data_IF_595466625298
#
_entry.id   IF_595466625298
#
_cell.length_a   1.000
_cell.length_b   1.000
_cell.length_c   1.000
_cell.angle_alpha   90.00
_cell.angle_beta   90.00
_cell.angle_gamma   90.00
#
_symmetry.space_group_name_H-M   'P 1'
#
loop_
_entity.id
_entity.type
_entity.pdbx_description
1 polymer ?
#
# COMPACT_ATOMS: atom_id res chain seq x y z
N UNK A 1 -19.44 -10.78 27.21
CA UNK A 1 -17.99 -10.56 26.08
C UNK A 1 -18.13 -9.47 24.89
N UNK A 2 -19.68 -8.70 24.46
CA UNK A 2 -19.31 -7.88 23.58
C UNK A 2 -19.24 -6.34 24.98
N UNK A 3 -19.37 -6.39 25.88
CA UNK A 3 -19.66 -5.44 27.08
C UNK A 3 -18.29 -5.09 27.53
N UNK A 4 -17.45 -5.95 27.32
CA UNK A 4 -16.27 -5.81 28.17
C UNK A 4 -15.04 -5.13 27.03
N UNK A 5 -15.55 -5.25 25.42
CA UNK A 5 -14.84 -5.10 24.95
C UNK A 5 -15.27 -3.32 24.96
N UNK A 6 -16.50 -3.06 25.07
CA UNK A 6 -16.81 -1.38 25.02
C UNK A 6 -16.22 -0.82 26.09
N UNK A 7 -16.34 -1.67 26.87
CA UNK A 7 -15.99 -0.86 28.25
C UNK A 7 -14.10 -0.51 27.93
N UNK A 8 -13.37 -2.11 27.40
CA UNK A 8 -11.99 -1.59 27.48
C UNK A 8 -11.63 -0.32 26.26
N UNK A 9 -12.38 -0.25 25.28
CA UNK A 9 -12.03 0.66 24.60
C UNK A 9 -12.79 2.11 24.86
N UNK A 10 -13.84 2.52 25.62
CA UNK A 10 -14.15 3.47 26.46
C UNK A 10 -13.03 4.11 27.57
N UNK A 11 -12.55 3.18 28.19
CA UNK A 11 -11.17 3.02 29.00
C UNK A 11 -10.11 3.63 28.65
N UNK A 12 -9.85 3.31 27.58
CA UNK A 12 -8.76 3.71 27.00
C UNK A 12 -8.93 5.24 25.75
N UNK A 13 -10.54 5.71 25.57
CA UNK A 13 -10.75 6.98 25.18
C UNK A 13 -10.49 7.77 26.41
N UNK A 14 -11.24 7.52 27.71
CA UNK A 14 -10.68 8.32 28.81
C UNK A 14 -9.95 8.54 29.65
N UNK A 15 -8.30 8.10 29.62
CA UNK A 15 -7.15 7.64 29.58
C UNK A 15 -6.36 8.65 28.90
N UNK A 16 -6.37 8.46 27.42
CA UNK A 16 -6.24 9.14 26.37
C UNK A 16 -6.25 10.47 26.33
N UNK A 17 -7.58 11.05 27.13
CA UNK A 17 -8.00 12.30 27.33
C UNK A 17 -7.93 12.92 28.07
N UNK A 18 -7.11 12.41 29.49
CA UNK A 18 -6.92 13.10 30.60
C UNK A 18 -5.33 13.93 30.41
N UNK A 19 -5.45 15.19 30.99
CA UNK A 19 -3.63 15.76 31.29
C UNK A 19 -2.62 15.00 31.84
N UNK A 20 -1.94 14.33 31.39
CA UNK A 20 -1.18 13.98 32.16
C UNK A 20 0.02 14.58 33.04
N UNK A 21 -0.38 13.96 34.54
CA UNK A 21 0.37 14.71 35.70
C UNK A 21 0.66 13.79 36.86
N UNK A 22 -0.42 12.39 36.59
CA UNK A 22 -0.73 12.08 38.56
C UNK A 22 -0.21 10.71 38.59
N UNK A 23 0.23 9.56 37.73
CA UNK A 23 0.29 8.29 37.45
C UNK A 23 1.59 8.05 37.44
N UNK A 24 2.11 8.28 38.23
CA UNK A 24 3.85 7.55 38.23
C UNK A 24 3.41 5.88 39.30
N UNK A 25 3.46 5.20 39.05
CA UNK A 25 3.86 3.89 39.47
C UNK A 25 2.52 2.98 39.62
N UNK A 26 2.65 2.11 38.53
CA UNK A 26 1.19 1.13 38.56
C UNK A 26 1.01 -0.34 39.57
N UNK A 27 2.35 -0.50 40.02
CA UNK A 27 2.60 -1.88 41.01
C UNK A 27 1.67 -1.40 42.17
N UNK A 28 1.20 -0.62 42.78
CA UNK A 28 0.60 -0.48 43.88
C UNK A 28 -0.75 -0.53 44.25
N UNK A 29 -1.77 -1.11 43.29
CA UNK A 29 -3.17 -0.79 43.46
C UNK A 29 -3.72 -2.38 43.01
N UNK A 30 -4.79 -1.44 44.32
CA UNK A 30 -5.64 -3.44 44.90
C UNK A 30 -6.86 -3.00 44.07
N UNK A 31 -7.43 -4.03 43.86
CA UNK A 31 -8.65 -4.59 42.86
C UNK A 31 -9.79 -3.67 43.58
N UNK A 32 -9.36 -2.82 44.85
CA UNK A 32 -10.61 -1.71 45.15
C UNK A 32 -9.93 -0.68 45.09
N UNK A 33 -9.33 -0.08 44.86
CA UNK A 33 -8.68 1.25 44.15
C UNK A 33 -8.69 1.53 42.96
N UNK A 34 -9.07 0.13 41.67
CA UNK A 34 -9.37 -0.11 40.67
C UNK A 34 -10.39 0.31 40.20
N UNK A 35 -11.26 -0.22 41.26
CA UNK A 35 -13.26 -0.33 40.74
C UNK A 35 -13.45 1.30 41.34
N UNK A 36 -12.32 1.90 42.36
CA UNK A 36 -12.86 3.26 42.71
C UNK A 36 -12.42 3.90 41.73
N UNK A 37 -10.94 4.20 41.09
CA UNK A 37 -10.53 4.61 39.70
C UNK A 37 -11.64 4.81 38.88
N UNK A 38 -12.34 3.47 38.01
CA UNK A 38 -13.13 3.05 37.28
C UNK A 38 -15.08 4.10 37.35
N UNK A 39 -15.50 3.90 38.94
CA UNK A 39 -16.19 4.47 39.01
C UNK A 39 -16.26 6.11 39.58
N UNK A 40 -15.02 6.73 39.40
CA UNK A 40 -14.32 8.07 39.73
C UNK A 40 -14.62 8.59 37.72
N UNK A 41 -14.38 7.84 37.13
CA UNK A 41 -13.94 8.20 35.74
C UNK A 41 -15.90 8.17 34.70
N UNK A 42 -16.88 7.26 35.24
CA UNK A 42 -17.61 7.56 34.86
C UNK A 42 -18.65 8.14 35.54
N UNK A 43 -18.56 8.61 36.76
CA UNK A 43 -19.23 9.80 37.50
C UNK A 43 -18.70 11.13 37.20
N UNK A 44 -17.11 11.11 36.53
CA UNK A 44 -16.82 12.73 36.34
C UNK A 44 -17.76 13.56 35.07
N UNK A 45 -18.03 14.53 35.34
CA UNK A 45 -19.45 15.36 34.66
C UNK A 45 -18.63 15.22 33.12
N UNK A 46 -17.51 16.03 32.84
CA UNK A 46 -16.59 15.71 31.66
C UNK A 46 -17.14 14.62 30.39
N UNK A 47 -17.72 13.04 31.40
CA UNK A 47 -17.60 12.63 30.52
C UNK A 47 -19.36 12.16 30.26
N UNK A 48 -19.92 12.31 31.15
CA UNK A 48 -21.31 12.23 31.08
C UNK A 48 -21.95 13.42 29.78
N UNK A 49 -21.18 14.25 29.78
CA UNK A 49 -22.06 15.80 28.99
C UNK A 49 -21.21 15.02 27.38
N UNK A 50 -20.26 14.53 27.03
CA UNK A 50 -19.77 13.82 25.92
C UNK A 50 -19.97 12.80 24.99
N UNK A 51 -20.77 11.59 26.05
CA UNK A 51 -20.75 10.38 25.01
C UNK A 51 -22.09 9.26 25.74
N UNK A 52 -23.19 10.94 26.10
CA UNK A 52 -24.44 10.08 26.81
C UNK A 52 -24.68 8.92 27.60
N UNK A 53 -24.00 8.38 28.15
CA UNK A 53 -24.04 7.05 28.62
C UNK A 53 -24.18 6.77 30.17
N UNK A 54 -25.71 6.97 30.73
CA UNK A 54 -26.43 6.29 31.64
C UNK A 54 -25.29 5.00 32.01
N UNK A 55 -24.08 4.47 32.27
CA UNK A 55 -23.69 3.17 32.00
C UNK A 55 -23.53 2.56 33.71
N UNK A 56 -24.43 1.94 34.31
CA UNK A 56 -24.39 0.99 35.22
C UNK A 56 -23.54 -0.04 34.82
N UNK A 57 -22.07 -0.12 35.18
CA UNK A 57 -21.13 -0.69 35.21
C UNK A 57 -21.11 -1.59 36.82
N UNK A 58 -21.30 -3.08 36.40
CA UNK A 58 -21.21 -4.14 37.28
C UNK A 58 -19.68 -4.81 37.48
N UNK A 59 -19.06 -4.14 37.19
CA UNK A 59 -17.80 -4.66 36.95
C UNK A 59 -17.73 -5.31 38.73
N UNK A 60 -16.49 -6.42 38.71
CA UNK A 60 -15.94 -7.00 40.06
C UNK A 60 -14.58 -6.68 39.83
N UNK A 61 -14.17 -6.99 41.11
CA UNK A 61 -12.66 -6.20 41.66
C UNK A 61 -11.58 -7.01 40.69
N UNK A 62 -11.86 -7.79 40.31
CA UNK A 62 -10.82 -8.98 39.85
C UNK A 62 -10.80 -8.99 38.55
N UNK A 63 -12.03 -8.30 37.84
CA UNK A 63 -12.07 -7.76 35.82
C UNK A 63 -11.76 -6.26 36.12
N UNK A 64 -11.79 -5.75 37.05
CA UNK A 64 -11.30 -4.48 37.01
C UNK A 64 -9.61 -3.92 36.74
N UNK A 65 -9.18 -4.82 37.89
CA UNK A 65 -7.78 -4.97 38.28
C UNK A 65 -7.09 -5.31 36.56
N UNK A 66 -7.31 -6.18 36.17
CA UNK A 66 -7.05 -7.09 35.39
C UNK A 66 -7.21 -6.14 33.98
N UNK A 67 -8.54 -5.20 33.84
CA UNK A 67 -8.56 -4.30 32.55
C UNK A 67 -7.46 -2.90 32.89
N UNK A 68 -7.67 -2.65 34.21
CA UNK A 68 -6.45 -1.53 34.22
C UNK A 68 -4.77 -1.69 34.19
N UNK A 69 -4.57 -3.36 34.55
CA UNK A 69 -3.11 -3.49 34.14
C UNK A 69 -3.40 -3.71 32.83
N UNK A 70 -4.10 -4.19 32.29
CA UNK A 70 -4.16 -4.40 31.05
C UNK A 70 -3.90 -2.39 30.18
N UNK A 71 -4.60 -1.84 30.57
CA UNK A 71 -4.37 -0.43 30.67
C UNK A 71 -3.19 0.74 30.65
N UNK A 72 -2.35 0.23 31.44
CA UNK A 72 -1.08 0.45 31.90
C UNK A 72 0.39 -0.34 30.95
N UNK A 73 0.07 -1.32 30.72
CA UNK A 73 0.65 -2.11 30.11
C UNK A 73 0.46 -1.48 28.68
N UNK A 74 -0.70 -1.24 28.20
CA UNK A 74 -0.63 -0.72 26.77
C UNK A 74 0.01 1.04 26.32
N UNK A 75 -0.08 1.59 27.89
CA UNK A 75 0.43 3.10 28.21
C UNK A 75 2.07 2.97 28.28
N UNK A 76 2.79 1.63 28.86
CA UNK A 76 3.82 1.68 29.24
C UNK A 76 4.83 0.61 27.90
N UNK A 77 3.95 0.11 26.99
CA UNK A 77 4.53 -0.47 26.02
C UNK A 77 4.79 0.96 25.31
N UNK A 78 5.95 0.84 24.31
CA UNK A 78 6.35 1.72 23.77
C UNK A 78 5.49 1.59 22.38
N UNK A 79 4.34 2.85 22.37
CA UNK A 79 4.01 2.75 21.13
C UNK A 79 4.74 2.73 19.68
N UNK A 80 5.27 1.80 19.34
CA UNK A 80 6.54 1.76 18.07
C UNK A 80 6.24 3.16 17.61
N UNK A 81 6.70 4.29 17.63
CA UNK A 81 6.81 5.23 16.67
C UNK A 81 6.72 4.71 15.41
N UNK A 82 5.93 4.99 14.71
CA UNK A 82 5.65 4.39 13.17
C UNK A 82 6.07 5.72 12.52
N UNK A 83 7.95 5.74 12.39
CA UNK A 83 8.65 6.33 11.50
C UNK A 83 7.81 6.32 10.19
N UNK A 84 7.33 7.14 9.77
CA UNK A 84 7.36 7.14 8.09
C UNK A 84 8.85 6.74 7.11
N UNK A 85 8.39 5.40 6.84
CA UNK A 85 9.71 4.37 6.05
C UNK A 85 10.32 5.57 5.12
N UNK A 86 9.96 6.82 5.16
CA UNK A 86 10.94 7.99 3.91
C UNK A 86 11.50 8.78 4.96
N UNK A 87 11.44 8.58 6.46
CA UNK A 87 11.25 10.23 7.04
C UNK A 87 12.36 10.60 7.03
N UNK A 88 14.05 9.92 7.09
CA UNK A 88 15.33 10.15 6.36
C UNK A 88 15.31 10.79 5.08
N UNK A 89 14.74 10.79 4.44
CA UNK A 89 14.91 11.39 3.02
C UNK A 89 14.21 12.39 2.43
N UNK A 90 13.23 12.71 3.37
CA UNK A 90 12.67 14.14 3.08
C UNK A 90 13.07 15.00 2.94
N UNK A 91 14.07 15.70 3.49
CA UNK A 91 14.68 17.19 3.23
C UNK A 91 15.34 17.25 1.85
N UNK A 92 16.38 16.26 1.71
CA UNK A 92 16.59 15.87 0.25
C UNK A 92 15.74 15.95 -0.58
N UNK A 93 14.80 15.23 -0.34
CA UNK A 93 13.63 15.01 -1.41
C UNK A 93 12.79 16.63 -1.81
N UNK A 94 13.02 17.56 -0.79
CA UNK A 94 12.45 18.99 -0.46
C UNK A 94 13.14 19.89 -1.16
N UNK A 95 14.66 19.89 -1.13
CA UNK A 95 15.74 20.69 -2.12
C UNK A 95 15.54 20.08 -3.80
N UNK A 96 15.00 18.95 -3.82
CA UNK A 96 14.80 18.47 -5.07
C UNK A 96 13.47 19.24 -5.53
N UNK A 97 12.17 19.01 -4.58
CA UNK A 97 10.94 20.05 -5.01
C UNK A 97 10.94 21.24 -5.37
N UNK A 98 12.08 21.70 -4.53
CA UNK A 98 11.59 23.15 -4.50
C UNK A 98 12.33 23.89 -5.63
N UNK A 99 13.05 22.29 -6.96
CA UNK A 99 13.98 23.07 -8.00
C UNK A 99 12.77 22.73 -9.79
N UNK A 100 11.77 22.33 -9.22
CA UNK A 100 10.88 21.38 -9.97
C UNK A 100 9.90 22.98 -10.61
N UNK A 101 9.71 22.50 -11.64
CA UNK A 101 8.87 23.29 -12.51
C UNK A 101 7.49 22.60 -12.08
N UNK A 102 6.27 23.39 -11.86
CA UNK A 102 4.76 22.43 -11.80
C UNK A 102 4.79 21.09 -12.80
N UNK A 103 5.30 21.64 -14.36
CA UNK A 103 5.04 20.15 -15.63
C UNK A 103 5.97 18.77 -15.10
N UNK A 104 7.19 19.46 -14.38
CA UNK A 104 8.16 18.18 -14.18
C UNK A 104 7.45 17.63 -12.73
N UNK A 105 6.80 18.87 -11.65
CA UNK A 105 6.19 17.94 -10.91
C UNK A 105 4.90 17.15 -11.14
N UNK A 106 3.93 17.80 -12.04
CA UNK A 106 2.72 16.52 -12.80
C UNK A 106 3.67 15.17 -12.95
N UNK A 107 4.36 15.57 -13.81
CA UNK A 107 5.37 14.34 -14.25
C UNK A 107 5.20 13.23 -13.53
N UNK A 108 5.82 13.78 -12.30
CA UNK A 108 6.38 12.48 -11.75
C UNK A 108 5.17 11.93 -11.06
N UNK A 109 3.67 12.51 -10.51
CA UNK A 109 2.64 11.43 -10.34
C UNK A 109 2.48 10.28 -11.43
N UNK A 110 3.29 9.96 -12.68
CA UNK A 110 2.50 9.04 -13.05
C UNK A 110 4.09 7.34 -13.30
N UNK A 111 3.33 6.92 -12.71
CA UNK A 111 3.81 5.18 -13.11
C UNK A 111 3.25 5.39 -14.58
N UNK A 112 3.97 5.54 -15.94
CA UNK A 112 3.46 5.43 -17.13
C UNK A 112 3.81 3.92 -17.71
N UNK A 113 3.06 3.21 -18.02
CA UNK A 113 3.00 1.97 -18.97
C UNK A 113 3.52 2.51 -20.56
N UNK A 114 4.98 1.88 -21.12
CA UNK A 114 5.62 2.43 -21.86
C UNK A 114 4.76 1.24 -23.35
N UNK A 115 4.49 2.21 -24.28
CA UNK A 115 4.55 0.94 -25.78
C UNK A 115 5.81 0.44 -26.23
N UNK A 116 5.30 -0.18 -27.24
CA UNK A 116 6.66 -1.06 -27.84
C UNK A 116 7.88 -0.52 -28.95
N UNK A 117 6.74 0.87 -29.02
CA UNK A 117 7.53 1.72 -30.56
C UNK A 117 8.08 2.81 -30.14
N UNK A 118 7.69 3.61 -28.92
CA UNK A 118 7.82 5.50 -28.23
C UNK A 118 8.12 5.67 -27.43
N UNK A 119 9.00 4.56 -26.26
CA UNK A 119 8.84 4.60 -25.20
C UNK A 119 9.43 6.52 -24.41
N UNK A 120 10.87 6.29 -25.63
CA UNK A 120 11.62 7.36 -25.50
C UNK A 120 10.84 9.04 -25.76
N UNK A 121 9.99 9.14 -26.50
CA UNK A 121 9.45 10.16 -26.74
C UNK A 121 8.61 10.89 -25.45
N UNK A 122 7.53 9.52 -25.06
CA UNK A 122 6.83 9.95 -24.00
C UNK A 122 7.67 10.28 -22.75
N UNK A 123 8.86 9.46 -22.35
CA UNK A 123 9.54 9.99 -21.48
C UNK A 123 10.13 11.20 -21.26
N UNK A 124 10.56 11.46 -22.52
CA UNK A 124 11.46 13.04 -22.77
C UNK A 124 10.34 13.81 -22.54
N UNK A 125 8.89 13.74 -23.03
CA UNK A 125 8.19 15.00 -23.04
C UNK A 125 7.64 14.75 -21.59
N UNK A 126 7.14 14.07 -20.91
CA UNK A 126 6.40 14.31 -19.89
C UNK A 126 6.97 13.93 -18.20
N UNK A 127 8.62 13.69 -18.66
CA UNK A 127 9.36 13.45 -17.80
C UNK A 127 8.64 12.62 -16.23
N UNK A 128 8.36 11.06 -16.47
CA UNK A 128 7.27 10.85 -15.33
C UNK A 128 8.18 10.22 -14.32
N UNK A 129 7.62 10.09 -13.49
CA UNK A 129 8.04 9.83 -11.93
C UNK A 129 8.50 8.01 -11.85
N UNK A 130 7.91 7.31 -12.88
CA UNK A 130 7.95 5.90 -13.38
C UNK A 130 7.86 5.74 -14.44
N UNK A 131 8.07 4.28 -15.36
CA UNK A 131 7.57 3.81 -16.28
C UNK A 131 7.02 2.31 -15.88
N UNK A 132 6.47 1.42 -16.58
CA UNK A 132 5.49 0.28 -16.62
C UNK A 132 6.32 -0.70 -18.05
N UNK A 133 7.14 -1.68 -17.34
CA UNK A 133 7.43 -2.34 -18.51
C UNK A 133 6.78 -3.64 -18.82
N UNK A 134 5.85 -3.92 -20.38
CA UNK A 134 4.77 -5.02 -20.38
C UNK A 134 6.16 -6.17 -20.74
N UNK A 135 5.45 -7.17 -21.07
CA UNK A 135 6.53 -8.27 -21.80
C UNK A 135 6.99 -8.42 -23.30
N UNK A 136 6.11 -6.92 -24.12
CA UNK A 136 6.79 -6.66 -25.63
C UNK A 136 7.94 -6.03 -25.53
N UNK A 137 8.23 -5.46 -24.70
CA UNK A 137 9.45 -4.03 -24.06
C UNK A 137 10.71 -5.22 -24.28
N UNK A 138 10.64 -6.22 -23.83
CA UNK A 138 11.25 -7.34 -24.02
C UNK A 138 11.60 -8.18 -24.81
N UNK A 139 10.81 -8.13 -25.91
CA UNK A 139 11.17 -9.18 -27.09
C UNK A 139 12.26 -8.86 -27.77
N UNK A 140 12.77 -10.16 -28.26
CA UNK A 140 13.73 -9.96 -29.41
C UNK A 140 14.86 -9.45 -28.59
N UNK A 141 14.96 -9.26 -27.39
CA UNK A 141 16.17 -8.24 -26.76
C UNK A 141 17.57 -9.40 -26.16
N UNK A 142 18.64 -9.13 -26.07
CA UNK A 142 19.38 -9.73 -25.26
C UNK A 142 19.45 -9.14 -23.61
N UNK A 143 20.45 -9.66 -23.35
CA UNK A 143 20.34 -9.08 -21.62
C UNK A 143 21.15 -7.79 -21.73
N UNK A 144 22.49 -7.57 -22.57
CA UNK A 144 22.75 -6.33 -22.87
C UNK A 144 22.18 -5.43 -23.24
N UNK A 145 21.10 -6.24 -24.63
CA UNK A 145 20.62 -4.44 -25.31
C UNK A 145 19.55 -3.56 -24.86
N UNK A 146 19.06 -4.90 -23.69
CA UNK A 146 17.97 -4.43 -22.57
C UNK A 146 18.57 -3.77 -21.59
N UNK A 147 19.72 -4.52 -20.57
CA UNK A 147 20.25 -3.03 -19.89
C UNK A 147 20.38 -1.86 -20.89
N UNK A 148 21.36 -1.92 -22.15
CA UNK A 148 21.49 -0.58 -22.53
C UNK A 148 20.33 0.18 -22.85
N UNK A 149 19.09 -0.30 -22.90
CA UNK A 149 17.87 0.36 -23.29
C UNK A 149 17.31 1.27 -22.27
N UNK A 150 16.95 0.19 -21.39
CA UNK A 150 16.85 0.49 -19.86
C UNK A 150 17.85 1.84 -18.99
N UNK A 151 18.57 2.12 -19.30
CA UNK A 151 19.76 2.98 -19.40
C UNK A 151 19.76 4.21 -19.95
N UNK A 152 19.32 4.02 -21.53
CA UNK A 152 18.73 4.98 -22.37
C UNK A 152 17.65 5.58 -21.91
N UNK A 153 16.69 5.13 -21.43
CA UNK A 153 15.22 5.82 -20.67
C UNK A 153 15.68 6.56 -19.09
N UNK A 154 16.69 5.89 -18.64
CA UNK A 154 16.79 7.12 -17.13
C UNK A 154 17.50 7.87 -18.08
N UNK A 155 18.71 8.13 -19.00
CA UNK A 155 19.44 9.37 -19.53
C UNK A 155 18.37 10.08 -19.84
N UNK A 156 16.75 9.82 -20.51
CA UNK A 156 16.15 11.08 -21.14
C UNK A 156 15.21 11.24 -20.04
N UNK A 157 15.10 11.42 -18.92
CA UNK A 157 14.61 11.70 -17.71
C UNK A 157 15.43 12.29 -16.90
N UNK A 158 15.35 14.17 -16.83
CA UNK A 158 15.96 15.02 -15.47
C UNK A 158 15.58 14.10 -14.34
N UNK A 159 14.93 13.33 -14.02
CA UNK A 159 14.86 12.71 -12.81
C UNK A 159 15.09 11.41 -12.87
N UNK A 160 16.03 10.29 -12.07
CA UNK A 160 16.05 8.84 -12.39
C UNK A 160 14.56 8.55 -12.00
N UNK A 161 14.00 7.55 -13.06
CA UNK A 161 12.77 7.22 -12.98
C UNK A 161 12.64 5.77 -12.39
N UNK A 162 11.70 5.51 -11.30
CA UNK A 162 11.10 4.12 -11.14
C UNK A 162 10.90 3.46 -12.26
N UNK A 163 11.91 2.35 -12.67
CA UNK A 163 11.81 1.07 -13.88
C UNK A 163 10.78 0.32 -13.23
N UNK A 164 9.57 0.02 -13.67
CA UNK A 164 9.11 -1.32 -13.07
C UNK A 164 8.29 -2.57 -14.41
N UNK A 165 7.88 -3.61 -13.55
CA UNK A 165 7.13 -4.80 -14.59
C UNK A 165 6.64 -5.77 -13.53
N UNK A 166 5.46 -6.43 -13.98
CA UNK A 166 4.65 -7.45 -13.48
C UNK A 166 5.60 -8.91 -13.26
N UNK A 167 6.21 -9.35 -12.88
CA UNK A 167 7.34 -10.21 -12.86
C UNK A 167 6.69 -11.26 -11.47
N UNK A 168 5.55 -11.32 -11.23
CA UNK A 168 4.66 -12.35 -10.27
C UNK A 168 4.79 -14.08 -10.47
N UNK A 169 5.14 -14.47 -11.30
CA UNK A 169 5.67 -15.96 -11.32
C UNK A 169 3.86 -16.59 -12.32
N UNK A 170 3.91 -17.73 -12.90
CA UNK A 170 3.02 -18.24 -13.19
C UNK A 170 2.37 -17.76 -14.48
N UNK A 171 1.21 -17.24 -14.54
CA UNK A 171 0.38 -17.01 -15.41
C UNK A 171 0.83 -15.09 -15.87
N UNK A 172 1.68 -14.71 -14.82
CA UNK A 172 1.69 -13.13 -14.99
C UNK A 172 3.54 -13.28 -15.07
N UNK A 173 4.09 -13.11 -16.00
CA UNK A 173 5.54 -13.10 -16.16
C UNK A 173 5.52 -11.94 -17.50
N UNK A 174 6.60 -11.25 -17.31
CA UNK A 174 6.68 -10.45 -18.46
C UNK A 174 8.15 -10.63 -19.06
N UNK A 175 9.16 -11.27 -18.45
CA UNK A 175 10.75 -11.42 -18.73
C UNK A 175 11.14 -12.80 -18.76
N UNK A 176 10.71 -14.08 -17.87
CA UNK A 176 11.07 -14.81 -17.59
C UNK A 176 10.42 -15.78 -18.83
N UNK A 177 9.67 -15.35 -19.31
CA UNK A 177 8.85 -16.02 -20.08
C UNK A 177 9.52 -16.03 -21.69
N UNK A 178 10.67 -14.88 -21.90
CA UNK A 178 11.53 -15.00 -22.59
C UNK A 178 12.90 -15.52 -22.53
N UNK A 179 13.47 -16.80 -23.48
CA UNK A 179 14.53 -17.35 -23.09
C UNK A 179 16.09 -16.58 -23.38
N UNK A 180 16.12 -15.56 -23.60
CA UNK A 180 16.94 -14.28 -23.42
C UNK A 180 17.34 -14.08 -22.48
N UNK A 181 16.43 -13.95 -21.10
CA UNK A 181 16.62 -13.96 -19.75
C UNK A 181 16.13 -15.27 -18.70
N UNK A 182 15.76 -16.34 -19.18
CA UNK A 182 15.79 -16.92 -18.11
C UNK A 182 15.00 -18.39 -18.60
N UNK A 183 15.45 -19.48 -19.00
CA UNK A 183 15.46 -20.78 -19.63
C UNK A 183 13.68 -21.41 -19.16
N UNK A 184 13.52 -20.99 -18.42
CA UNK A 184 11.92 -21.23 -17.99
C UNK A 184 11.44 -20.15 -17.38
N UNK A 185 10.09 -19.88 -17.56
CA UNK A 185 9.41 -18.80 -16.65
C UNK A 185 9.53 -19.33 -14.95
N UNK A 186 9.22 -18.00 -14.18
CA UNK A 186 8.96 -18.50 -13.02
C UNK A 186 7.99 -19.17 -12.79
N UNK A 187 7.63 -20.06 -12.04
CA UNK A 187 6.78 -20.40 -11.07
C UNK A 187 5.43 -19.69 -10.58
N UNK A 188 4.22 -19.88 -10.56
CA UNK A 188 3.51 -19.92 -9.54
C UNK A 188 3.71 -19.63 -8.47
N UNK A 189 3.49 -18.89 -7.36
CA UNK A 189 3.68 -18.77 -6.31
C UNK A 189 3.19 -20.21 -5.06
N UNK A 190 1.66 -20.80 -5.79
CA UNK A 190 1.37 -22.06 -5.53
C UNK A 190 2.48 -22.97 -5.53
N UNK A 191 3.05 -22.91 -7.27
CA UNK A 191 3.83 -23.98 -7.23
C UNK A 191 5.40 -23.68 -6.75
N UNK A 192 5.61 -22.58 -6.32
CA UNK A 192 6.55 -22.89 -5.90
C UNK A 192 6.99 -23.39 -4.39
N UNK A 193 5.26 -22.41 -3.55
CA UNK A 193 5.39 -23.62 -2.96
C UNK A 193 4.87 -24.91 -2.45
N UNK A 194 4.58 -25.43 -2.93
CA UNK A 194 4.37 -26.70 -3.15
C UNK A 194 5.48 -27.53 -3.28
N UNK A 195 6.91 -27.04 -4.10
CA UNK A 195 7.78 -27.72 -4.57
C UNK A 195 8.49 -27.33 -3.15
N UNK A 196 8.80 -26.05 -2.13
CA UNK A 196 9.63 -26.22 -1.35
C UNK A 196 9.52 -25.32 -0.02
N UNK A 197 8.18 -25.04 -0.07
CA UNK A 197 7.39 -24.16 0.91
C UNK A 197 7.90 -23.08 1.01
N UNK A 198 8.12 -22.02 2.02
CA UNK A 198 8.08 -20.70 2.47
C UNK A 198 9.84 -20.58 2.76
N UNK A 199 10.81 -21.46 2.59
CA UNK A 199 12.02 -21.23 1.79
C UNK A 199 11.92 -21.42 0.39
N UNK A 200 11.34 -22.24 -0.70
CA UNK A 200 11.08 -22.10 -2.04
C UNK A 200 10.83 -20.02 -2.35
N UNK A 201 9.99 -19.43 -1.37
CA UNK A 201 9.35 -18.36 -1.81
C UNK A 201 10.50 -17.74 -1.73
N UNK A 202 10.82 -17.62 -0.71
CA UNK A 202 12.02 -16.43 -0.31
C UNK A 202 13.31 -16.30 -1.48
N UNK A 203 13.36 -17.89 -1.62
CA UNK A 203 14.96 -17.79 -2.92
C UNK A 203 13.98 -17.56 -4.32
N UNK A 204 12.78 -18.61 -4.54
CA UNK A 204 12.44 -17.66 -5.62
C UNK A 204 12.13 -15.89 -6.19
N UNK A 205 11.95 -15.64 -4.41
CA UNK A 205 11.56 -14.14 -4.67
C UNK A 205 12.92 -13.07 -4.67
N UNK A 206 13.99 -13.81 -4.22
CA UNK A 206 15.38 -13.52 -4.09
C UNK A 206 16.08 -13.12 -5.57
N UNK A 207 15.90 -14.38 -6.22
CA UNK A 207 16.02 -14.67 -7.65
C UNK A 207 15.48 -13.68 -8.70
N UNK A 208 14.04 -13.62 -8.52
CA UNK A 208 13.39 -12.40 -9.20
C UNK A 208 14.02 -11.27 -8.86
N UNK A 209 14.39 -11.01 -7.79
CA UNK A 209 14.65 -9.39 -7.56
C UNK A 209 16.19 -9.55 -8.12
N UNK A 210 17.58 -10.53 -8.15
CA UNK A 210 18.47 -10.18 -8.60
C UNK A 210 18.33 -9.79 -10.39
N UNK A 211 17.32 -11.03 -10.95
CA UNK A 211 17.42 -10.78 -12.00
C UNK A 211 16.42 -9.18 -12.80
N UNK A 212 15.66 -8.92 -12.20
CA UNK A 212 15.29 -7.48 -12.10
C UNK A 212 15.91 -6.59 -12.26
N UNK A 213 17.05 -6.84 -11.17
CA UNK A 213 18.06 -5.52 -10.78
C UNK A 213 19.05 -5.29 -12.11
N UNK A 214 19.40 -6.96 -12.47
CA UNK A 214 20.64 -7.01 -13.16
C UNK A 214 20.44 -6.40 -14.64
N UNK A 215 18.81 -6.11 -14.74
CA UNK A 215 18.16 -5.76 -15.95
C UNK A 215 18.17 -4.18 -15.81
N UNK A 216 18.53 -3.24 -14.53
CA UNK A 216 17.85 -1.90 -14.28
C UNK A 216 16.72 -1.82 -14.05
N UNK A 217 15.84 -2.79 -13.58
CA UNK A 217 14.73 -2.61 -13.03
C UNK A 217 14.89 -2.28 -11.65
N UNK A 218 13.95 -1.43 -11.09
CA UNK A 218 14.55 -1.13 -9.54
C UNK A 218 12.59 -1.00 -8.56
N UNK A 219 11.66 -1.54 -9.27
CA UNK A 219 10.64 -1.97 -8.51
C UNK A 219 9.26 -3.18 -9.31
N UNK A 220 9.59 -4.35 -8.96
CA UNK A 220 8.64 -5.09 -9.08
C UNK A 220 7.10 -4.59 -8.18
N UNK A 221 5.97 -4.72 -9.24
CA UNK A 221 5.13 -4.86 -9.45
C UNK A 221 4.29 -6.12 -8.90
N UNK A 222 4.64 -6.54 -7.60
CA UNK A 222 4.73 -8.08 -6.91
C UNK A 222 5.14 -7.80 -5.54
N UNK A 223 4.55 -8.68 -4.47
CA UNK A 223 4.22 -9.92 -4.58
C UNK A 223 2.21 -9.10 -4.63
N UNK A 224 1.12 -10.02 -5.02
CA UNK A 224 -0.02 -10.35 -4.69
C UNK A 224 -0.60 -10.63 -3.82
N UNK A 225 -1.04 -9.71 -2.75
CA UNK A 225 -2.01 -9.98 -1.58
C UNK A 225 -3.21 -10.74 -1.56
N UNK A 226 -3.98 -10.48 -2.64
CA UNK A 226 -5.39 -10.92 -2.68
C UNK A 226 -5.33 -12.19 -1.80
N UNK A 227 -6.66 -13.09 -1.26
CA UNK A 227 -6.86 -14.20 -1.04
C UNK A 227 -8.28 -14.24 -1.81
N UNK A 228 -7.66 -15.74 -2.43
CA UNK A 228 -8.55 -16.21 -3.07
C UNK A 228 -8.47 -17.75 -2.86
N UNK A 229 -9.10 -18.33 -2.99
CA UNK A 229 -9.07 -20.01 -2.78
C UNK A 229 -10.42 -20.25 -3.53
N UNK A 230 -10.95 -19.93 -4.32
CA UNK A 230 -12.30 -20.65 -5.54
C UNK A 230 -11.09 -21.05 -6.68
N UNK A 231 -10.81 -21.96 -7.14
CA UNK A 231 -9.68 -22.54 -8.37
C UNK A 231 -10.39 -21.57 -9.79
N UNK A 232 -12.04 -21.40 -9.36
CA UNK A 232 -12.60 -20.79 -10.62
C UNK A 232 -12.76 -18.93 -10.85
N UNK A 233 -12.19 -18.67 -9.66
CA UNK A 233 -12.16 -17.15 -9.91
C UNK A 233 -10.54 -16.67 -11.02
N UNK A 234 -10.86 -15.16 -11.37
CA UNK A 234 -10.14 -15.17 -12.30
C UNK A 234 -8.66 -14.85 -11.87
N UNK A 235 -8.67 -14.44 -10.67
CA UNK A 235 -7.70 -13.91 -9.78
C UNK A 235 -6.94 -14.96 -9.24
N UNK A 236 -7.37 -16.00 -9.03
CA UNK A 236 -6.95 -17.57 -8.02
C UNK A 236 -5.89 -17.85 -8.58
N UNK A 237 -5.00 -18.25 -9.37
CA UNK A 237 -4.15 -18.59 -10.41
C UNK A 237 -2.74 -17.80 -9.94
N UNK A 238 -2.91 -16.09 -9.88
CA UNK A 238 -2.33 -14.92 -9.79
C UNK A 238 -1.49 -15.18 -8.03
N UNK A 239 -3.00 -15.67 -7.27
CA UNK A 239 -2.71 -15.34 -6.08
C UNK A 239 -1.97 -16.68 -5.00
N UNK A 240 -1.48 -16.52 -3.60
CA UNK A 240 -0.78 -17.56 -3.13
C UNK A 240 -1.82 -19.02 -2.62
N UNK A 241 -3.21 -18.75 -3.01
CA UNK A 241 -4.35 -19.76 -3.09
C UNK A 241 -3.97 -20.65 -1.88
N UNK A 242 -3.88 -19.64 -0.71
CA UNK A 242 -4.47 -20.03 0.85
C UNK A 242 -5.13 -19.15 1.80
N UNK A 243 -5.72 -19.44 2.80
CA UNK A 243 -6.03 -18.57 3.48
C UNK A 243 -5.47 -17.05 4.27
N UNK A 244 -6.05 -16.57 5.03
CA UNK A 244 -5.25 -15.08 5.52
C UNK A 244 -4.02 -14.85 5.84
N UNK A 245 -3.76 -16.34 7.15
CA UNK A 245 -2.61 -16.32 7.72
C UNK A 245 -1.58 -16.87 7.12
N UNK A 246 -1.91 -18.11 6.14
CA UNK A 246 -0.41 -18.48 5.35
C UNK A 246 0.04 -17.66 4.46
N UNK A 247 -1.28 -16.42 3.88
CA UNK A 247 -0.69 -15.88 2.73
C UNK A 247 -0.05 -14.51 3.58
N UNK A 248 -0.53 -14.08 4.53
CA UNK A 248 0.29 -13.17 5.49
C UNK A 248 1.76 -13.25 5.28
N UNK A 249 1.73 -14.83 6.09
CA UNK A 249 3.32 -15.32 5.61
C UNK A 249 4.02 -15.29 4.59
N UNK A 250 3.36 -15.18 3.75
CA UNK A 250 3.57 -15.37 1.97
C UNK A 250 4.14 -14.20 1.92
N UNK A 251 3.73 -12.86 2.44
CA UNK A 251 3.69 -11.80 2.10
C UNK A 251 4.64 -11.01 2.64
N UNK A 252 4.68 -11.12 3.90
CA UNK A 252 6.08 -10.67 4.49
C UNK A 252 7.56 -11.70 4.11
N UNK A 253 7.46 -12.72 4.37
CA UNK A 253 8.83 -13.58 3.26
C UNK A 253 9.03 -12.80 2.29
N UNK A 254 7.86 -12.23 1.44
CA UNK A 254 8.45 -11.95 0.17
C UNK A 254 8.97 -10.33 0.03
N UNK A 255 8.04 -9.74 0.99
CA UNK A 255 8.55 -8.02 1.51
C UNK A 255 10.37 -8.25 1.88
N UNK A 256 10.53 -8.83 2.88
CA UNK A 256 11.63 -9.22 3.02
C UNK A 256 12.97 -9.55 2.32
N UNK A 257 12.57 -10.56 1.47
CA UNK A 257 13.34 -10.81 0.68
C UNK A 257 14.09 -9.43 -0.32
N UNK A 258 12.16 -9.41 -1.28
CA UNK A 258 12.66 -7.99 -2.01
C UNK A 258 13.18 -6.76 -1.54
N UNK A 259 12.81 -6.10 -0.33
CA UNK A 259 14.27 -5.47 0.86
C UNK A 259 15.86 -6.02 0.98
N UNK A 260 15.73 -6.87 1.28
CA UNK A 260 17.53 -7.33 1.44
C UNK A 260 17.92 -7.56 0.37
N UNK A 261 17.45 -7.72 -1.24
CA UNK A 261 18.17 -7.46 -2.66
C UNK A 261 17.98 -5.89 -2.81
N UNK A 262 17.41 -5.21 -1.98
CA UNK A 262 17.24 -3.57 -2.67
C UNK A 262 16.64 -3.28 -3.74
N UNK A 263 15.54 -4.28 -3.87
CA UNK A 263 14.10 -3.85 -4.97
C UNK A 263 13.15 -3.46 -4.05
N UNK A 264 12.79 -2.21 -5.06
CA UNK A 264 11.09 -2.13 -4.97
C UNK A 264 9.99 -3.08 -4.52
N UNK A 265 9.13 -3.14 -3.78
CA UNK A 265 7.98 -4.21 -4.15
C UNK A 265 6.71 -3.17 -3.99
N UNK A 266 6.02 -3.86 -4.68
CA UNK A 266 3.82 -4.13 -4.41
C UNK A 266 3.41 -4.59 -4.20
N UNK A 267 2.51 -4.13 -2.96
CA UNK A 267 1.80 -5.10 -2.96
C UNK A 267 0.59 -4.87 -3.69
N UNK A 268 -0.25 -5.62 -3.68
CA UNK A 268 -1.56 -5.90 -4.57
C UNK A 268 -2.54 -6.88 -4.69
N UNK A 269 -4.22 -6.70 -4.52
CA UNK A 269 -4.23 -4.83 -5.17
C UNK A 269 -5.60 -4.87 -3.78
N UNK A 270 -5.08 -3.47 -3.57
CA UNK A 270 -5.56 -3.43 -2.31
C UNK A 270 -6.94 -2.80 -2.47
N UNK A 271 -8.36 -2.53 -1.38
CA UNK A 271 -8.30 -3.53 -0.21
C UNK A 271 -8.17 -5.20 -0.27
N UNK A 272 -7.85 -5.33 -1.14
CA UNK A 272 -8.42 -6.98 -1.38
C UNK A 272 -9.28 -7.83 -2.74
N UNK A 273 -8.69 -8.29 -3.70
CA UNK A 273 -9.77 -8.54 -4.97
C UNK A 273 -10.75 -9.76 -4.82
N UNK A 274 -10.03 -10.40 -3.56
CA UNK A 274 -11.42 -11.53 -3.16
C UNK A 274 -11.21 -12.35 -4.58
N UNK A 275 -12.81 -12.41 -4.99
CA UNK A 275 -13.08 -13.87 -5.58
C UNK A 275 -13.45 -13.32 -6.89
N UNK A 276 -14.24 -11.30 -6.75
CA UNK A 276 -14.50 -10.70 -7.60
C UNK A 276 -14.21 -10.40 -9.21
N UNK A 277 -15.13 -10.34 -10.47
CA UNK A 277 -15.23 -10.48 -11.41
C UNK A 277 -13.81 -9.06 -12.09
N UNK A 278 -13.91 -9.23 -12.92
CA UNK A 278 -12.26 -8.82 -13.58
C UNK A 278 -12.72 -7.71 -14.16
N UNK A 279 -12.15 -6.46 -13.78
CA UNK A 279 -12.05 -4.96 -13.35
C UNK A 279 -11.69 -4.12 -14.78
N UNK A 280 -10.79 -5.47 -15.12
CA UNK A 280 -10.05 -5.24 -16.60
C UNK A 280 -11.40 -4.99 -17.69
N UNK A 281 -12.41 -5.72 -17.66
CA UNK A 281 -13.55 -5.48 -18.36
C UNK A 281 -14.90 -5.34 -17.89
N UNK A 282 -15.26 -5.20 -16.85
CA UNK A 282 -15.85 -4.68 -16.40
C UNK A 282 -16.27 -4.09 -15.22
N UNK A 283 -17.33 -2.94 -14.09
CA UNK A 283 -17.81 -2.55 -13.08
C UNK A 283 -17.57 -3.97 -11.86
N UNK A 284 -17.09 -3.83 -11.36
CA UNK A 284 -16.72 -4.75 -10.20
C UNK A 284 -17.21 -4.41 -8.65
N UNK A 285 -18.51 -5.01 -8.19
CA UNK A 285 -18.78 -4.67 -6.98
C UNK A 285 -18.32 -5.87 -5.79
N UNK A 286 -17.74 -5.29 -4.69
CA UNK A 286 -17.63 -6.54 -3.57
C UNK A 286 -18.63 -6.06 -2.61
N UNK A 287 -19.31 -7.14 -2.38
CA UNK A 287 -20.13 -6.82 -1.10
C UNK A 287 -20.02 -7.89 0.46
N UNK A 288 -18.60 -8.38 0.65
CA UNK A 288 -18.06 -8.87 1.48
C UNK A 288 -18.34 -7.91 2.63
N UNK A 289 -18.40 -8.48 4.08
CA UNK A 289 -18.59 -7.59 5.04
C UNK A 289 -17.32 -6.27 4.91
N UNK A 290 -17.70 -5.63 6.38
CA UNK A 290 -16.68 -4.91 6.75
C UNK A 290 -15.30 -5.87 7.67
N UNK A 291 -16.41 -6.96 8.54
CA UNK A 291 -15.37 -7.79 9.42
C UNK A 291 -14.92 -8.72 8.57
N UNK A 292 -14.98 -9.32 7.42
CA UNK A 292 -14.29 -10.04 6.88
C UNK A 292 -12.94 -9.49 6.17
N UNK A 293 -13.06 -8.00 5.74
CA UNK A 293 -12.18 -7.47 5.36
C UNK A 293 -10.91 -7.13 6.15
N UNK A 294 -11.54 -7.04 7.51
CA UNK A 294 -10.73 -6.29 8.90
C UNK A 294 -9.90 -7.54 9.39
N UNK A 295 -10.76 -9.35 8.87
CA UNK A 295 -9.80 -10.43 9.39
C UNK A 295 -9.06 -11.37 8.57
N UNK A 296 -9.18 -10.62 7.56
CA UNK A 296 -8.77 -11.36 6.37
C UNK A 296 -7.86 -10.77 5.50
N UNK A 297 -8.45 -10.05 4.64
CA UNK A 297 -8.03 -9.03 3.47
C UNK A 297 -6.71 -7.92 4.07
N UNK A 298 -7.19 -7.18 5.07
CA UNK A 298 -6.69 -6.40 5.77
C UNK A 298 -5.22 -5.96 6.44
N UNK A 299 -5.58 -7.42 7.11
CA UNK A 299 -4.76 -8.20 7.87
C UNK A 299 -3.61 -8.88 6.99
N UNK A 300 -3.37 -9.01 5.61
CA UNK A 300 -2.16 -9.38 4.72
C UNK A 300 -1.65 -8.42 4.58
N UNK A 301 -2.08 -7.71 4.21
CA UNK A 301 -1.72 -5.70 3.76
C UNK A 301 -1.15 -5.51 5.03
N UNK A 302 -1.25 -5.58 6.30
CA UNK A 302 -1.08 -4.92 7.60
C UNK A 302 0.58 -5.60 7.78
N UNK A 303 0.09 -6.84 7.41
CA UNK A 303 1.67 -7.74 7.37
C UNK A 303 2.69 -7.26 6.70
N UNK A 304 2.26 -7.04 5.80
CA UNK A 304 3.58 -6.62 4.51
C UNK A 304 3.61 -4.81 4.47
N UNK A 305 2.49 -4.37 5.16
CA UNK A 305 3.14 -3.05 5.94
C UNK A 305 3.99 -3.15 7.20
N UNK A 306 4.06 -3.69 7.82
CA UNK A 306 4.68 -3.76 9.22
C UNK A 306 6.19 -4.68 8.56
N UNK A 307 6.48 -5.59 7.69
CA UNK A 307 7.83 -6.29 7.05
C UNK A 307 8.18 -4.70 6.08
N UNK A 308 7.62 -3.15 5.98
CA UNK A 308 8.21 -2.75 5.31
C UNK A 308 7.90 -2.52 3.73
N UNK A 309 6.64 -3.19 3.41
CA UNK A 309 6.43 -2.86 1.54
C UNK A 309 6.44 -1.04 1.63
N UNK A 310 7.00 -0.72 0.74
CA UNK A 310 7.35 0.63 0.07
C UNK A 310 6.21 1.15 -1.19
N UNK A 311 5.50 0.05 -1.41
CA UNK A 311 4.52 0.63 -2.03
C UNK A 311 2.93 0.01 -2.22
N UNK A 312 2.21 0.29 -2.04
CA UNK A 312 0.81 -0.77 -2.78
C UNK A 312 -0.22 -0.21 -3.44
N UNK A 313 -0.76 -1.12 -4.38
CA UNK A 313 -1.30 -0.58 -5.39
C UNK A 313 -3.06 -0.85 -5.10
N UNK A 314 -3.50 0.20 -5.15
CA UNK A 314 -5.10 0.16 -5.00
C UNK A 314 -5.93 -0.25 -6.79
N UNK A 315 -7.20 -1.60 -6.22
CA UNK A 315 -7.71 -2.16 -7.44
C UNK A 315 -8.87 -1.16 -7.79
N UNK A 316 -9.63 -1.34 -8.79
CA UNK A 316 -10.89 -0.82 -9.39
C UNK A 316 -12.15 -1.96 -8.82
N UNK A 317 -12.15 -2.50 -7.40
CA UNK A 317 -13.66 -2.51 -7.61
C UNK A 317 -14.31 -1.61 -6.35
N UNK A 318 -15.47 -1.84 -6.38
CA UNK A 318 -16.50 -1.03 -5.65
C UNK A 318 -16.66 -2.01 -4.41
N UNK A 319 -15.99 -1.49 -3.34
CA UNK A 319 -15.86 -1.75 -1.83
C UNK A 319 -17.03 -1.34 -1.25
N UNK A 320 -18.61 -2.19 -1.33
CA UNK A 320 -19.69 -1.08 -0.73
C UNK A 320 -19.83 -1.29 0.75
N UNK A 321 -18.68 -1.90 1.30
CA UNK A 321 -18.86 -1.99 2.57
C UNK A 321 -17.81 -0.30 3.26
N UNK A 322 -17.19 0.00 2.39
CA UNK A 322 -16.42 1.06 2.51
C UNK A 322 -16.76 2.53 2.09
N UNK A 323 -16.99 2.12 0.90
CA UNK A 323 -17.50 3.07 -0.22
C UNK A 323 -18.33 2.16 -1.18
N UNK A 324 -19.97 2.48 -1.56
CA UNK A 324 -20.55 2.26 -2.65
C UNK A 324 -20.52 2.67 -3.84
N UNK A 325 -20.25 3.98 -3.69
CA UNK A 325 -20.35 5.22 -5.07
C UNK A 325 -18.87 4.87 -5.87
N UNK A 326 -17.73 5.08 -5.42
CA UNK A 326 -16.18 5.15 -5.88
C UNK A 326 -15.79 3.49 -5.88
N UNK A 327 -15.13 3.41 -7.16
CA UNK A 327 -13.94 2.28 -6.97
C UNK A 327 -12.90 2.40 -6.04
N UNK A 328 -11.93 1.54 -5.61
CA UNK A 328 -11.29 1.61 -4.37
C UNK A 328 -10.21 2.10 -4.74
N UNK A 329 -9.77 2.52 -5.90
CA UNK A 329 -8.50 3.35 -6.47
C UNK A 329 -9.00 4.88 -6.39
N UNK A 330 -10.06 5.28 -6.57
CA UNK A 330 -10.92 6.78 -6.34
C UNK A 330 -11.34 6.70 -5.24
N UNK A 331 -11.47 6.28 -3.74
CA UNK A 331 -12.28 6.58 -2.97
C UNK A 331 -11.75 7.03 -1.83
N UNK A 332 -11.21 8.19 -1.24
CA UNK A 332 -11.47 8.51 -0.15
C UNK A 332 -11.10 7.60 1.39
N UNK A 333 -12.35 6.99 1.84
CA UNK A 333 -12.65 5.70 2.34
C UNK A 333 -11.51 4.79 2.53
N UNK A 334 -11.71 4.52 1.46
CA UNK A 334 -10.16 3.34 1.83
C UNK A 334 -9.25 3.65 1.92
N UNK A 335 -8.74 4.94 1.21
CA UNK A 335 -7.29 5.38 1.70
C UNK A 335 -7.16 6.32 3.14
N UNK A 336 -8.53 6.26 3.27
CA UNK A 336 -7.74 6.61 5.12
C UNK A 336 -7.95 5.25 6.35
N UNK A 337 -8.30 4.21 5.44
CA UNK A 337 -8.08 3.18 6.25
C UNK A 337 -6.81 2.51 5.90
N UNK A 338 -6.65 2.70 4.31
CA UNK A 338 -4.63 2.06 4.53
C UNK A 338 -4.18 3.30 5.47
N UNK A 339 -4.25 4.80 5.40
CA UNK A 339 -3.36 4.97 5.97
C UNK A 339 -3.45 5.26 7.29
N UNK A 340 -4.65 5.42 8.17
CA UNK A 340 -5.02 6.09 9.71
C UNK A 340 -4.44 4.95 10.20
N UNK A 341 -5.99 3.45 9.43
CA UNK A 341 -6.08 2.00 9.81
C UNK A 341 -5.12 1.17 10.07
N UNK A 342 -4.60 0.98 9.21
CA UNK A 342 -3.30 0.06 8.66
C UNK A 342 -1.99 1.04 9.06
N UNK A 343 -1.77 2.20 8.93
CA UNK A 343 -0.47 2.94 9.21
C UNK A 343 0.22 2.73 7.96
N UNK A 344 -0.04 2.67 6.92
CA UNK A 344 0.56 2.81 5.75
C UNK A 344 1.31 4.27 5.45
N UNK A 345 2.77 4.15 5.41
CA UNK A 345 3.38 5.56 4.85
C UNK A 345 4.10 5.86 3.34
N UNK A 346 4.11 4.26 3.01
CA UNK A 346 4.80 4.42 1.79
C UNK A 346 3.90 5.00 0.35
N UNK A 347 4.16 4.71 -0.56
CA UNK A 347 3.72 5.54 -1.96
C UNK A 347 2.55 4.33 -2.38
N UNK A 348 1.46 4.92 -2.41
CA UNK A 348 -0.12 4.56 -3.12
C UNK A 348 0.22 4.87 -3.89
N UNK A 349 -0.27 4.00 -5.34
CA UNK A 349 -0.29 4.13 -6.33
C UNK A 349 -2.10 3.26 -6.91
N UNK A 350 -2.59 3.69 -8.07
CA UNK A 350 -3.72 3.12 -8.61
C UNK A 350 -2.91 1.75 -9.73
N UNK A 351 -4.16 1.15 -9.55
CA UNK A 351 -4.13 0.29 -10.46
C UNK A 351 -4.00 0.78 -11.93
N UNK A 352 -3.89 0.19 -13.14
CA UNK A 352 -3.81 1.26 -14.17
C UNK A 352 -5.26 1.87 -14.49
N UNK A 353 -5.52 3.54 -14.22
CA UNK A 353 -6.71 3.92 -14.53
C UNK A 353 -7.31 3.83 -16.05
N UNK A 354 -6.35 3.72 -16.96
CA UNK A 354 -6.87 3.64 -18.27
C UNK A 354 -7.99 2.23 -18.51
N UNK A 355 -7.85 1.39 -17.76
CA UNK A 355 -8.32 0.35 -17.63
C UNK A 355 -9.78 0.06 -17.33
N UNK A 356 -11.00 -1.01 -18.53
CA UNK A 356 -12.30 -1.14 -18.48
C UNK A 356 -12.61 0.00 -17.63
N UNK A 357 -13.64 -0.35 -16.20
CA UNK A 357 -14.90 0.81 -16.71
C UNK A 357 -14.24 1.75 -15.36
N UNK A 358 -12.92 2.15 -15.15
CA UNK A 358 -12.43 2.98 -14.38
C UNK A 358 -12.17 4.15 -15.28
N UNK A 359 -11.86 3.86 -16.82
CA UNK A 359 -11.31 4.81 -18.07
C UNK A 359 -12.98 5.74 -17.97
N UNK A 360 -13.85 5.06 -17.93
CA UNK A 360 -14.85 5.97 -18.12
C UNK A 360 -15.51 6.76 -16.73
N UNK A 361 -14.85 6.30 -15.59
CA UNK A 361 -15.19 7.61 -15.02
C UNK A 361 -14.71 9.24 -15.22
N UNK A 362 -15.63 10.32 -15.19
CA UNK A 362 -15.22 11.51 -15.28
C UNK A 362 -13.89 11.98 -14.53
N UNK A 363 -13.51 12.63 -14.37
CA UNK A 363 -11.85 13.42 -14.01
C UNK A 363 -11.25 12.15 -12.81
N UNK A 364 -11.39 10.99 -13.31
CA UNK A 364 -10.88 9.24 -12.67
C UNK A 364 -9.13 10.06 -12.24
N UNK A 365 -8.50 10.51 -13.20
CA UNK A 365 -7.22 11.30 -12.77
C UNK A 365 -6.93 12.08 -11.70
N UNK A 366 -7.76 13.30 -11.37
CA UNK A 366 -8.26 13.87 -10.23
C UNK A 366 -8.91 13.48 -8.94
N UNK A 367 -9.66 12.53 -9.27
CA UNK A 367 -10.81 11.80 -8.28
C UNK A 367 -9.52 10.93 -7.32
N UNK A 368 -8.56 10.21 -8.25
CA UNK A 368 -7.38 9.44 -7.80
C UNK A 368 -6.33 10.29 -7.04
N UNK A 369 -5.93 11.40 -6.97
CA UNK A 369 -5.35 12.33 -6.42
C UNK A 369 -6.06 12.73 -4.84
N UNK A 370 -7.13 13.09 -5.13
CA UNK A 370 -8.04 14.03 -4.00
C UNK A 370 -8.34 12.44 -3.14
N UNK A 371 -8.44 11.35 -3.36
CA UNK A 371 -8.46 10.17 -2.66
C UNK A 371 -7.71 10.24 -1.84
N UNK A 372 -6.34 10.08 -2.13
CA UNK A 372 -4.96 9.74 -1.76
C UNK A 372 -4.17 9.47 -1.94
N UNK A 373 -4.14 8.96 -3.30
CA UNK A 373 -3.37 8.31 -4.27
C UNK A 373 -1.69 8.89 -4.62
N UNK A 374 -0.34 8.40 -4.06
CA UNK A 374 0.46 9.46 -4.54
C UNK A 374 0.76 9.32 -6.05
N UNK A 375 1.15 8.41 -6.53
CA UNK A 375 0.92 7.85 -8.11
C UNK A 375 -0.22 7.14 -8.45
N UNK A 376 -0.27 7.84 -10.03
CA UNK A 376 -0.94 7.01 -11.06
C UNK A 376 -0.56 6.11 -12.19
N UNK A 377 -0.92 5.12 -11.72
CA UNK A 377 -0.98 3.93 -13.07
C UNK A 377 -1.31 4.28 -14.33
N UNK A 378 -0.77 4.61 -15.30
CA UNK A 378 -1.81 4.16 -16.32
C UNK A 378 -0.80 4.28 -18.11
N UNK A 379 -1.60 3.68 -19.22
CA UNK A 379 -0.62 3.67 -20.48
C UNK A 379 -1.18 4.96 -20.59
N UNK A 380 -2.02 5.51 -20.87
CA UNK A 380 -2.74 6.81 -21.92
C UNK A 380 -1.90 8.20 -20.32
N UNK A 381 -0.93 8.76 -21.83
CA UNK A 381 -0.20 9.62 -21.90
C UNK A 381 -1.32 11.27 -21.66
N UNK A 382 -2.11 10.97 -22.19
CA UNK A 382 -3.03 12.31 -22.30
C UNK A 382 -3.65 12.62 -20.10
N UNK A 383 -3.42 11.89 -19.83
CA UNK A 383 -3.94 11.91 -17.85
C UNK A 383 -3.28 13.15 -17.44
N UNK A 384 -1.59 12.96 -18.12
CA UNK A 384 -0.44 14.02 -17.58
C UNK A 384 -0.95 15.87 -18.24
N UNK A 385 -1.75 15.76 -19.21
CA UNK A 385 -2.50 16.61 -19.85
C UNK A 385 -3.68 17.09 -18.88
N UNK A 386 -4.60 16.90 -18.84
CA UNK A 386 -5.55 16.67 -17.47
C UNK A 386 -5.45 17.06 -16.48
N UNK A 387 -4.53 16.95 -15.54
CA UNK A 387 -3.76 16.98 -14.61
C UNK A 387 -3.03 18.41 -14.26
N UNK A 388 -2.45 18.75 -15.28
CA UNK A 388 -1.88 19.97 -15.74
C UNK A 388 -2.69 21.03 -15.82
N UNK A 389 -3.87 20.61 -16.67
CA UNK A 389 -4.97 21.79 -16.41
C UNK A 389 -6.01 21.84 -15.43
N UNK A 390 -5.90 21.20 -14.34
CA UNK A 390 -6.76 20.81 -13.48
C UNK A 390 -5.94 21.76 -12.06
N UNK A 391 -4.52 22.01 -11.76
CA UNK A 391 -3.89 22.59 -10.89
C UNK A 391 -3.82 23.87 -11.44
N UNK A 392 -3.46 24.19 -13.10
CA UNK A 392 -3.63 25.60 -13.17
C UNK A 392 -5.08 25.64 -13.08
N UNK A 393 -6.02 25.43 -13.29
CA UNK A 393 -7.48 26.26 -13.05
C UNK A 393 -7.72 26.05 -11.86
N UNK A 394 -6.93 25.84 -10.69
CA UNK A 394 -7.22 25.78 -9.17
C UNK A 394 -8.09 24.55 -8.37
N UNK A 395 -8.56 23.29 -9.40
CA UNK A 395 -8.84 22.47 -9.34
C UNK A 395 -8.63 21.19 -8.37
N UNK A 396 -7.04 21.20 -8.40
CA UNK A 396 -6.38 20.69 -7.31
C UNK A 396 -5.23 21.66 -6.60
N UNK A 397 -4.88 21.60 -6.03
CA UNK A 397 -3.74 22.62 -5.16
C UNK A 397 -2.43 22.26 -5.76
N UNK A 398 -1.19 23.25 -5.68
CA UNK A 398 -0.06 22.70 -6.14
C UNK A 398 0.88 22.01 -4.50
N UNK A 399 -0.08 22.67 -3.79
CA UNK A 399 0.47 22.05 -2.24
C UNK A 399 0.10 20.57 -2.04
N UNK A 400 -1.15 19.81 -3.02
CA UNK A 400 -1.67 18.57 -2.87
C UNK A 400 -0.34 17.54 -3.87
N UNK A 401 -0.11 18.72 -4.77
CA UNK A 401 1.19 17.56 -6.30
C UNK A 401 2.33 18.04 -5.20
N UNK A 402 2.83 18.46 -4.24
CA UNK A 402 3.68 18.97 -3.44
C UNK A 402 4.54 17.71 -2.35
N UNK A 403 3.45 17.15 -2.28
CA UNK A 403 2.91 16.55 -0.92
C UNK A 403 3.29 14.98 -1.38
N UNK A 404 2.71 14.27 -2.73
CA UNK A 404 2.96 13.56 -3.76
C UNK A 404 4.35 13.23 -4.08
N UNK A 405 5.01 14.15 -4.69
CA UNK A 405 6.10 14.43 -5.28
C UNK A 405 7.18 14.37 -4.50
N UNK A 406 7.43 15.02 -3.20
CA UNK A 406 8.32 14.90 -2.20
C UNK A 406 8.67 13.31 -1.21
N UNK A 407 6.96 12.84 -1.37
CA UNK A 407 7.29 11.21 -0.82
C UNK A 407 7.41 10.35 -2.33
N UNK A 408 7.73 10.43 -3.39
CA UNK A 408 8.03 10.00 -4.73
C UNK A 408 9.46 10.11 -4.47
N UNK A 409 10.07 11.35 -4.27
CA UNK A 409 11.47 11.56 -4.36
C UNK A 409 11.95 11.02 -3.22
N UNK A 410 11.42 11.23 -2.02
CA UNK A 410 12.18 10.43 -0.58
C UNK A 410 12.18 8.63 -1.19
N UNK A 411 11.13 8.37 -2.09
CA UNK A 411 11.21 6.90 -2.16
C UNK A 411 12.19 6.43 -3.31
N UNK A 412 12.65 6.82 -4.47
CA UNK A 412 13.57 7.14 -4.95
C UNK A 412 14.45 7.29 -4.41
N UNK A 413 15.13 7.58 -3.42
CA UNK A 413 16.32 8.09 -2.55
C UNK A 413 16.52 6.93 -1.61
N UNK A 414 15.58 6.52 -1.02
CA UNK A 414 15.21 5.33 -0.07
C UNK A 414 16.04 3.98 -0.89
N UNK A 415 15.37 3.90 -2.41
CA UNK A 415 15.68 2.53 -3.09
C UNK A 415 17.07 2.91 -4.28
N UNK A 416 17.77 4.00 -3.93
CA UNK A 416 19.16 4.42 -4.34
C UNK A 416 18.88 4.60 -5.80
N UNK A 417 17.73 5.03 -6.32
CA UNK A 417 17.14 5.28 -8.07
C UNK A 417 17.98 6.80 -7.73
N UNK A 418 17.53 7.89 -7.34
CA UNK A 418 18.35 8.90 -7.14
C UNK A 418 19.60 8.63 -6.23
N UNK A 419 20.54 9.41 -7.07
CA UNK A 419 22.03 9.33 -6.22
C UNK A 419 22.76 10.47 -5.69
#
# INVERSE_FOLDING_TARGET
>A
MLEIKKIIMMICAAVLASPVSTMSHAEKYTSSDALDILNYIVSSSEYNEKYDANLDLDVNSEDALDILQCVCRLKDSPIPERTDIFSSFYPQAQEILDKMTLEEKVGQLFLLGVDKNNPEAAIKKYQPGGIVLFSYNFEDNTVSSQQNKIKSYQLLSKYPMIISTDEEGGSVVRISCHQAFRNTPFLSPQQVYAQSGYDGIYNDTVEKAELLLSLGINTNLAPVADICTDSNSYIYSRTFGKPAEETADFIEISVNAYNSSGLGCTLKHFPGYGDNLNTHNTVSYDSRSKDYFFKNDLRVFKRGIDAGAPVIMVNHNIVSCFDNENPASLSPEVHRILKDVLGFSGIIVTDSLDMGAAADIPDSYIKALDAGNDMIATCDPDGYQEVLNAVNNGLITEERIDYSVRKILAYKLCCNIIK
#
